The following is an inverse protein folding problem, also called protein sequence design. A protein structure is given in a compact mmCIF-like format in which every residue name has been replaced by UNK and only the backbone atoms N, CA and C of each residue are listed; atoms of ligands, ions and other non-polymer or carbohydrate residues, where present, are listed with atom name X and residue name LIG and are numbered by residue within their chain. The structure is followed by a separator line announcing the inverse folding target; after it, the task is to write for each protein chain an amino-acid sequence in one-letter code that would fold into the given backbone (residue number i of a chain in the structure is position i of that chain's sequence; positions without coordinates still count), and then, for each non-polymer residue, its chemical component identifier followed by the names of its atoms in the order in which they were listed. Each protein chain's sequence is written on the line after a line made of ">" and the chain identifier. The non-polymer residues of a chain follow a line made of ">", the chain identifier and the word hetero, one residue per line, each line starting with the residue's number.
data_IF_132017435669
#
_entry.id   IF_132017435669
#
_cell.length_a   1.000
_cell.length_b   1.000
_cell.length_c   1.000
_cell.angle_alpha   90.00
_cell.angle_beta   90.00
_cell.angle_gamma   90.00
#
_symmetry.space_group_name_H-M   'P 1'
#
loop_
_entity.id
_entity.type
_entity.pdbx_description
1 polymer ?
#
# COMPACT_ATOMS: atom_id res chain seq x y z
N UNK A 1 -25.41 -11.75 1.19
CA UNK A 1 -23.63 -10.81 1.54
C UNK A 1 -23.92 -9.68 0.53
N UNK A 2 -23.93 -9.95 -0.97
CA UNK A 2 -23.87 -8.69 -1.67
C UNK A 2 -23.67 -7.59 -1.19
N UNK A 3 -25.20 -7.14 -0.76
CA UNK A 3 -25.11 -5.57 -0.82
C UNK A 3 -23.73 -4.71 0.29
N UNK A 4 -23.38 -5.76 0.79
CA UNK A 4 -21.86 -4.77 1.92
C UNK A 4 -20.51 -4.69 0.83
N UNK A 5 -20.51 -5.30 -0.20
CA UNK A 5 -19.66 -5.26 -0.92
C UNK A 5 -20.30 -3.43 -2.03
N UNK A 6 -21.58 -3.57 -2.66
CA UNK A 6 -21.86 -2.67 -3.36
C UNK A 6 -21.70 -1.76 -2.55
N UNK A 7 -22.21 -1.72 -1.07
CA UNK A 7 -22.28 -0.21 -0.39
C UNK A 7 -21.06 0.39 -0.11
N UNK A 8 -19.85 -1.07 0.37
CA UNK A 8 -18.55 -0.61 0.59
C UNK A 8 -17.47 0.57 -0.54
N UNK A 9 -18.22 -0.10 -1.40
CA UNK A 9 -17.21 0.69 -2.97
C UNK A 9 -18.67 1.78 -3.08
N UNK A 10 -19.66 2.13 -2.86
CA UNK A 10 -20.13 3.42 -3.02
C UNK A 10 -19.97 4.36 -1.75
N UNK A 11 -19.41 4.06 -0.73
CA UNK A 11 -18.72 5.04 0.49
C UNK A 11 -17.25 4.90 -0.04
N UNK A 12 -17.12 4.57 -0.73
CA UNK A 12 -15.16 4.59 -1.17
C UNK A 12 -15.46 5.89 -2.30
N UNK A 13 -16.10 5.69 -3.43
CA UNK A 13 -16.61 6.85 -3.83
C UNK A 13 -17.01 8.53 -3.85
N UNK A 14 -18.06 8.11 -2.50
CA UNK A 14 -18.15 9.54 -1.80
C UNK A 14 -16.97 9.68 -1.04
N UNK A 15 -15.89 8.97 -0.54
CA UNK A 15 -15.11 9.65 0.19
C UNK A 15 -13.70 10.08 -1.06
N UNK A 16 -13.44 9.26 -2.35
CA UNK A 16 -12.63 9.81 -3.24
C UNK A 16 -13.33 11.44 -3.47
N UNK A 17 -14.60 11.85 -4.11
CA UNK A 17 -14.83 13.05 -3.76
C UNK A 17 -14.55 14.27 -2.86
N UNK A 18 -14.99 13.53 -1.50
CA UNK A 18 -14.54 14.69 -0.69
C UNK A 18 -13.19 15.02 -0.11
N UNK A 19 -12.28 13.66 -0.97
CA UNK A 19 -11.25 14.26 -1.01
C UNK A 19 -10.39 15.14 -2.22
N UNK A 20 -11.03 14.89 -3.19
CA UNK A 20 -11.02 15.73 -4.60
C UNK A 20 -11.25 17.24 -4.32
N UNK A 21 -12.66 17.05 -3.53
CA UNK A 21 -13.15 18.77 -3.08
C UNK A 21 -11.79 19.32 -2.33
N UNK A 22 -11.73 18.54 -0.80
CA UNK A 22 -10.40 19.24 0.13
C UNK A 22 -9.28 19.74 -0.75
N UNK A 23 -8.69 18.97 -1.78
CA UNK A 23 -7.79 19.32 -2.54
C UNK A 23 -7.34 19.95 -3.92
N UNK A 24 -8.90 20.61 -4.35
CA UNK A 24 -9.01 21.65 -5.18
C UNK A 24 -9.21 23.02 -3.93
N UNK A 25 -9.87 22.76 -2.94
CA UNK A 25 -9.93 23.76 -1.76
C UNK A 25 -8.96 23.49 -0.95
N UNK A 26 -7.75 23.75 -1.02
CA UNK A 26 -6.97 23.30 -0.36
C UNK A 26 -6.50 24.39 0.76
N UNK A 27 -6.98 26.08 0.20
CA UNK A 27 -6.86 27.16 1.05
C UNK A 27 -8.12 27.73 1.81
N UNK A 28 -8.94 26.60 1.69
CA UNK A 28 -10.62 26.54 2.48
C UNK A 28 -10.34 26.66 3.97
N UNK A 29 -10.82 27.28 4.63
CA UNK A 29 -11.00 27.24 6.62
C UNK A 29 -11.54 26.05 6.46
N UNK A 30 -12.33 25.36 6.03
CA UNK A 30 -13.22 24.05 6.61
C UNK A 30 -13.23 23.17 5.24
N UNK A 31 -12.29 21.91 5.73
CA UNK A 31 -11.76 20.71 5.16
C UNK A 31 -13.67 20.39 4.65
N UNK A 32 -14.06 19.26 4.02
CA UNK A 32 -14.91 18.25 4.07
C UNK A 32 -14.49 16.83 4.79
N UNK A 33 -15.61 16.37 5.51
CA UNK A 33 -15.45 15.61 6.38
C UNK A 33 -15.24 14.38 5.37
N UNK A 34 -13.96 13.20 5.56
CA UNK A 34 -14.25 12.00 4.56
C UNK A 34 -14.30 10.64 5.41
N UNK A 35 -15.67 10.13 4.32
CA UNK A 35 -16.55 9.32 5.94
C UNK A 35 -15.49 7.45 5.50
N UNK A 36 -14.06 7.69 5.81
CA UNK A 36 -13.41 6.21 5.71
C UNK A 36 -13.99 5.37 6.96
N UNK A 37 -14.48 5.43 8.07
CA UNK A 37 -15.27 5.14 9.37
C UNK A 37 -16.51 4.31 8.61
N UNK A 38 -16.90 4.64 7.68
CA UNK A 38 -18.47 3.75 7.08
C UNK A 38 -17.99 2.69 6.69
N UNK A 39 -17.67 2.31 6.15
CA UNK A 39 -16.94 0.97 5.72
C UNK A 39 -15.64 0.37 6.25
N UNK A 40 -15.56 -0.83 6.26
CA UNK A 40 -14.22 -1.36 6.72
C UNK A 40 -13.59 -1.41 5.88
N UNK A 41 -13.41 -1.39 4.32
CA UNK A 41 -13.22 -1.75 3.00
C UNK A 41 -12.04 0.04 2.92
N UNK A 42 -13.15 0.92 3.37
CA UNK A 42 -12.58 2.34 3.12
C UNK A 42 -11.76 2.81 4.43
N UNK A 43 -12.18 2.26 4.93
CA UNK A 43 -10.69 2.13 6.36
C UNK A 43 -9.10 1.92 6.35
N UNK A 44 -9.65 1.01 5.70
CA UNK A 44 -7.89 -0.20 4.92
C UNK A 44 -7.40 0.99 4.19
N UNK A 45 -8.16 1.40 2.97
CA UNK A 45 -7.68 2.26 2.17
C UNK A 45 -7.36 3.57 2.85
N UNK A 46 -7.93 4.22 3.68
CA UNK A 46 -7.36 5.76 4.42
C UNK A 46 -5.75 5.62 4.31
N UNK A 47 -5.21 4.88 4.75
CA UNK A 47 -3.32 5.29 4.58
C UNK A 47 -2.96 5.13 3.02
N UNK A 48 -4.13 4.11 2.29
CA UNK A 48 -3.43 4.47 1.02
C UNK A 48 -3.27 6.01 0.43
N UNK A 49 -5.08 6.80 0.76
CA UNK A 49 -5.03 7.51 0.31
C UNK A 49 -4.48 8.93 0.81
N UNK A 50 -4.55 9.09 2.20
CA UNK A 50 -3.68 10.04 2.90
C UNK A 50 -2.33 9.95 4.08
N UNK A 51 -1.70 8.88 3.57
CA UNK A 51 -0.54 8.56 3.90
C UNK A 51 0.91 8.77 2.79
N UNK A 52 1.94 8.58 3.33
CA UNK A 52 2.95 8.34 1.93
C UNK A 52 2.82 6.89 1.39
N UNK A 53 2.35 6.61 -0.03
CA UNK A 53 2.38 6.08 -0.80
C UNK A 53 1.47 6.21 -1.82
N UNK A 54 2.28 5.24 -3.35
CA UNK A 54 1.40 5.32 -4.25
C UNK A 54 0.73 4.42 -4.42
N UNK A 55 -0.25 4.79 -4.74
CA UNK A 55 -1.65 4.34 -5.01
C UNK A 55 -2.00 4.11 -6.84
N UNK A 56 -2.04 2.47 -7.19
CA UNK A 56 -2.63 2.28 -8.32
C UNK A 56 -3.86 1.75 -8.32
N UNK A 57 -4.94 2.32 -9.53
CA UNK A 57 -6.32 1.49 -9.33
C UNK A 57 -6.54 0.86 -10.77
N UNK A 58 -6.59 -0.46 -10.68
CA UNK A 58 -6.72 -1.22 -11.88
C UNK A 58 -8.08 -1.98 -12.21
N UNK A 59 -8.35 -1.22 -13.29
CA UNK A 59 -9.76 -1.39 -13.65
C UNK A 59 -10.35 -2.34 -14.85
N UNK A 60 -11.14 -2.86 -13.80
CA UNK A 60 -11.64 -4.38 -15.33
C UNK A 60 -12.80 -3.80 -15.99
N UNK A 61 -13.09 -4.27 -17.10
CA UNK A 61 -14.38 -3.55 -17.89
C UNK A 61 -15.00 -4.88 -18.67
N UNK A 62 -15.86 -5.15 -18.63
CA UNK A 62 -16.58 -5.79 -19.59
C UNK A 62 -17.08 -5.61 -20.84
N UNK A 63 -17.31 -6.07 -21.77
CA UNK A 63 -17.92 -5.54 -23.51
C UNK A 63 -19.15 -6.06 -23.55
N UNK A 64 -19.77 -6.79 -22.51
CA UNK A 64 -21.28 -7.12 -22.72
C UNK A 64 -22.12 -5.82 -22.55
N UNK A 65 -23.42 -6.01 -23.35
CA UNK A 65 -24.29 -4.97 -23.07
C UNK A 65 -25.13 -4.67 -21.78
N UNK A 66 -25.33 -6.03 -21.12
CA UNK A 66 -25.86 -6.18 -19.77
C UNK A 66 -24.57 -5.56 -18.88
N UNK A 67 -23.51 -5.24 -19.01
CA UNK A 67 -22.82 -5.04 -17.85
C UNK A 67 -22.63 -3.40 -18.03
N UNK A 68 -23.00 -2.62 -18.91
CA UNK A 68 -22.85 -0.94 -19.66
C UNK A 68 -22.93 -0.19 -18.86
N UNK A 69 -24.10 -0.35 -18.56
CA UNK A 69 -24.35 0.27 -17.02
C UNK A 69 -23.28 0.65 -15.73
N UNK A 70 -23.23 -0.69 -15.40
CA UNK A 70 -22.04 -0.86 -14.26
C UNK A 70 -20.97 -0.56 -14.54
N UNK A 71 -20.22 -0.99 -16.01
CA UNK A 71 -18.80 -0.47 -16.43
C UNK A 71 -18.67 0.64 -16.64
N UNK A 72 -19.55 1.80 -16.87
CA UNK A 72 -19.90 3.36 -17.04
C UNK A 72 -19.63 3.65 -15.48
N UNK A 73 -20.60 3.10 -14.29
CA UNK A 73 -20.26 3.54 -13.42
C UNK A 73 -18.79 3.26 -12.37
N UNK A 74 -18.33 2.49 -12.68
CA UNK A 74 -16.76 2.07 -12.83
C UNK A 74 -16.20 2.57 -13.06
N UNK A 75 -15.66 3.42 -14.24
CA UNK A 75 -15.13 4.18 -15.60
C UNK A 75 -15.10 5.51 -14.50
N UNK A 76 -16.37 6.25 -14.86
CA UNK A 76 -17.08 7.16 -13.74
C UNK A 76 -15.86 7.61 -12.15
N UNK A 77 -16.27 6.28 -11.65
CA UNK A 77 -15.56 5.93 -10.17
C UNK A 77 -13.88 6.11 -10.69
N UNK A 78 -13.70 5.23 -11.77
CA UNK A 78 -12.07 5.56 -11.46
C UNK A 78 -11.27 7.01 -12.28
N UNK A 79 -12.27 7.66 -13.13
CA UNK A 79 -11.63 9.33 -13.07
C UNK A 79 -11.53 10.25 -11.96
N UNK A 80 -12.37 9.89 -10.98
CA UNK A 80 -12.53 10.65 -10.16
C UNK A 80 -11.25 9.74 -8.87
N UNK A 81 -10.59 9.19 -9.08
CA UNK A 81 -9.44 8.59 -8.58
C UNK A 81 -8.16 9.37 -9.12
N UNK A 82 -8.01 9.31 -10.06
CA UNK A 82 -7.10 9.73 -10.83
C UNK A 82 -6.77 11.04 -10.49
N UNK A 83 -7.95 12.02 -10.39
CA UNK A 83 -8.01 13.27 -10.09
C UNK A 83 -7.26 13.51 -8.59
N UNK A 84 -7.21 12.07 -8.26
CA UNK A 84 -6.83 12.24 -6.54
C UNK A 84 -5.08 13.13 -6.50
N UNK A 85 -4.92 14.13 -5.60
CA UNK A 85 -3.25 14.14 -5.13
C UNK A 85 -2.99 12.83 -4.15
N UNK A 86 -2.96 11.47 -5.33
CA UNK A 86 -1.76 10.91 -3.88
C UNK A 86 -0.47 11.47 -3.85
N UNK A 87 -0.28 11.95 -2.51
CA UNK A 87 1.42 12.91 -2.81
C UNK A 87 2.76 11.52 -2.44
N UNK A 88 2.33 11.53 -3.73
CA UNK A 88 4.03 11.27 -4.74
C UNK A 88 5.23 11.93 -4.37
N UNK A 89 5.19 11.77 -2.91
CA UNK A 89 6.50 11.99 -2.34
C UNK A 89 7.33 10.47 -2.77
N UNK A 90 8.33 10.36 -3.82
CA UNK A 90 9.11 9.44 -4.06
C UNK A 90 9.95 9.06 -2.77
N UNK A 91 8.82 8.12 -2.24
CA UNK A 91 9.81 7.57 -1.25
C UNK A 91 10.63 7.17 -1.35
N UNK A 92 11.85 7.84 -0.91
CA UNK A 92 13.57 7.34 -0.27
C UNK A 92 13.62 6.23 0.05
N UNK A 93 13.20 5.41 -0.79
CA UNK A 93 13.32 4.07 0.25
C UNK A 93 14.50 3.32 0.53
N UNK A 94 15.20 4.16 1.99
CA UNK A 94 16.51 3.48 2.29
C UNK A 94 16.21 2.29 2.95
N UNK A 95 16.30 1.17 2.44
CA UNK A 95 16.24 -0.04 2.64
C UNK A 95 17.12 -0.30 3.24
N UNK A 96 16.89 -0.25 4.73
CA UNK A 96 17.74 -0.24 5.87
C UNK A 96 17.59 -2.21 5.65
N UNK A 97 19.02 -2.40 4.55
CA UNK A 97 18.64 -4.13 4.80
C UNK A 97 19.60 -4.47 5.78
N UNK A 98 19.36 -5.00 7.09
CA UNK A 98 20.33 -5.52 8.07
C UNK A 98 20.86 -6.72 7.28
N UNK A 99 21.95 -6.93 7.33
CA UNK A 99 22.98 -8.13 6.46
C UNK A 99 22.52 -9.23 7.82
N UNK A 100 21.65 -10.16 7.01
CA UNK A 100 21.24 -11.28 7.25
C UNK A 100 22.33 -12.22 7.91
N UNK A 101 22.31 -12.52 9.61
CA UNK A 101 23.24 -12.78 10.19
C UNK A 101 23.88 -14.38 9.63
N UNK A 102 25.00 -14.46 10.07
CA UNK A 102 25.70 -15.47 9.48
C UNK A 102 24.72 -17.44 9.92
N UNK A 103 24.69 -17.72 8.62
CA UNK A 103 23.93 -19.50 9.48
C UNK A 103 25.23 -20.46 9.42
N UNK A 104 25.95 -20.36 10.49
CA UNK A 104 26.83 -21.41 10.46
C UNK A 104 26.24 -22.50 10.34
N UNK A 105 26.77 -23.37 9.54
CA UNK A 105 26.83 -24.88 8.52
C UNK A 105 27.83 -25.36 10.14
N UNK A 106 27.45 -25.95 10.75
CA UNK A 106 27.87 -27.30 11.36
C UNK A 106 27.66 -28.39 10.78
N UNK A 107 29.05 -29.29 10.14
CA UNK A 107 28.36 -30.06 10.08
C UNK A 107 29.76 -31.15 9.80
N UNK A 108 30.40 -31.87 10.43
CA UNK A 108 31.24 -33.26 10.53
C UNK A 108 32.82 -32.80 10.09
N UNK A 109 33.60 -33.60 10.35
CA UNK A 109 34.12 -34.89 11.20
C UNK A 109 35.63 -35.24 11.14
N UNK A 110 35.95 -35.46 12.77
CA UNK A 110 37.38 -36.00 12.21
C UNK A 110 38.78 -35.32 12.64
N UNK A 111 39.34 -35.32 13.61
CA UNK A 111 40.00 -36.34 14.29
C UNK A 111 41.92 -36.19 13.57
N UNK A 112 42.40 -35.87 14.75
CA UNK A 112 43.96 -36.18 15.03
C UNK A 112 45.04 -35.50 14.29
N UNK A 113 46.24 -34.62 14.22
CA UNK A 113 46.64 -34.88 15.93
C UNK A 113 47.97 -34.30 15.56
N UNK A 114 48.88 -33.40 16.56
CA UNK A 114 50.27 -33.71 16.98
C UNK A 114 50.63 -31.75 15.77
N UNK A 115 52.16 -31.57 16.11
CA UNK A 115 53.02 -30.81 16.99
C UNK A 115 53.37 -29.91 16.89
N UNK A 116 54.17 -29.43 18.45
CA UNK A 116 55.58 -28.88 18.41
C UNK A 116 54.88 -27.24 18.32
N UNK A 117 55.31 -26.28 19.27
CA UNK A 117 56.83 -26.60 20.77
C UNK A 117 57.92 -25.67 20.17
N UNK A 118 58.26 -24.28 20.77
CA UNK A 118 58.78 -23.75 21.28
C UNK A 118 58.06 -22.03 21.89
N UNK A 119 58.87 -21.74 23.19
CA UNK A 119 59.98 -21.76 23.55
C UNK A 119 60.66 -20.15 22.65
N UNK A 120 60.92 -18.99 23.20
CA UNK A 120 61.66 -18.34 24.42
C UNK A 120 61.18 -16.88 24.79
N UNK A 121 60.62 -16.39 26.04
CA UNK A 121 61.53 -15.52 27.05
C UNK A 121 62.39 -14.53 26.25
N UNK A 122 61.90 -13.48 26.64
CA UNK A 122 63.19 -12.21 27.42
C UNK A 122 61.68 -11.18 27.77
#
# INVERSE_FOLDING_TARGET
>A
ESVAINSSLMTLGRCLEALRWNHDNAKAKRKKHVPFRQAKITHAFKNAFLGSGSTVLLVNVSASAKDYEETVHVLKYASLATALPCSSQPARAVVNIEPAAKRQREAGTGAAAAAVAAGEEM
#
